data_IF_048768654021
#
_entry.id   IF_048768654021
#
_cell.length_a   1.000
_cell.length_b   1.000
_cell.length_c   1.000
_cell.angle_alpha   90.00
_cell.angle_beta   90.00
_cell.angle_gamma   90.00
#
_symmetry.space_group_name_H-M   'P 1'
#
loop_
_entity.id
_entity.type
_entity.pdbx_description
1 polymer ?
#
# COMPACT_ATOMS: atom_id res chain seq x y z
N UNK A 1 43.23 -4.31 -10.32
CA UNK A 1 42.27 -3.24 -9.60
C UNK A 1 41.23 -3.42 -8.48
N UNK A 2 41.36 -3.18 -7.10
CA UNK A 2 40.45 -3.62 -5.96
C UNK A 2 39.10 -3.49 -6.73
N UNK A 3 38.17 -4.38 -6.67
CA UNK A 3 36.86 -4.41 -7.01
C UNK A 3 36.19 -3.00 -5.52
N UNK A 4 35.24 -2.11 -6.19
CA UNK A 4 35.06 -1.67 -5.86
C UNK A 4 33.77 -2.73 -4.29
N UNK A 5 33.95 -2.81 -3.63
CA UNK A 5 33.25 -3.13 -2.38
C UNK A 5 31.41 -2.62 -1.88
N UNK A 6 30.87 -2.89 -2.63
CA UNK A 6 29.60 -2.07 -2.43
C UNK A 6 29.04 -2.69 -0.65
N UNK A 7 28.70 -2.02 -0.06
CA UNK A 7 28.06 -2.41 1.42
C UNK A 7 27.52 -3.52 1.04
N UNK A 8 26.72 -4.29 2.39
CA UNK A 8 25.59 -4.63 2.20
C UNK A 8 24.48 -3.74 2.22
N UNK A 9 24.59 -2.70 3.70
CA UNK A 9 23.87 -1.76 3.87
C UNK A 9 23.43 -1.08 2.48
N UNK A 10 23.90 -0.75 1.60
CA UNK A 10 24.30 0.29 0.20
C UNK A 10 23.19 -0.66 -0.12
N UNK A 11 23.41 -2.13 -0.73
CA UNK A 11 22.57 -2.81 -1.68
C UNK A 11 21.35 -2.65 -1.00
N UNK A 12 20.95 -2.51 0.49
CA UNK A 12 19.63 -3.20 0.87
C UNK A 12 18.85 -1.58 0.58
N UNK A 13 19.57 -0.25 1.01
CA UNK A 13 18.59 0.83 0.85
C UNK A 13 18.25 1.30 -0.86
N UNK A 14 19.35 0.58 -2.14
CA UNK A 14 18.70 0.36 -2.98
C UNK A 14 17.74 -0.43 -3.57
N UNK A 15 17.82 -1.46 -3.09
CA UNK A 15 16.98 -2.68 -3.09
C UNK A 15 15.17 -2.38 -2.44
N UNK A 16 15.34 -1.06 -1.41
CA UNK A 16 13.83 -0.34 -0.72
C UNK A 16 13.63 0.38 -1.83
N UNK A 17 14.44 1.22 -2.59
CA UNK A 17 14.21 1.92 -3.82
C UNK A 17 13.59 1.12 -4.58
N UNK A 18 14.17 0.52 -4.66
CA UNK A 18 13.45 -0.83 -6.09
C UNK A 18 12.14 -1.56 -5.56
N UNK A 19 12.08 -1.61 -4.45
CA UNK A 19 10.73 -2.44 -4.31
C UNK A 19 9.68 -1.67 -4.37
N UNK A 20 9.94 -0.20 -4.10
CA UNK A 20 8.81 0.93 -3.81
C UNK A 20 8.35 1.27 -5.35
N UNK A 21 8.97 0.89 -6.62
CA UNK A 21 8.89 1.52 -8.03
C UNK A 21 8.54 0.65 -8.72
N UNK A 22 8.70 -1.13 -8.46
CA UNK A 22 8.72 -2.35 -8.57
C UNK A 22 9.08 -3.62 -8.25
N UNK A 23 7.73 -3.98 -7.90
CA UNK A 23 7.83 -5.53 -7.56
C UNK A 23 8.78 -6.30 -8.20
N UNK A 24 8.16 -6.24 -9.70
CA UNK A 24 9.03 -7.21 -10.72
C UNK A 24 10.57 -6.97 -10.72
N UNK A 25 10.88 -5.58 -10.71
CA UNK A 25 12.54 -5.56 -11.03
C UNK A 25 13.22 -5.93 -9.43
N UNK A 26 12.39 -5.80 -8.35
CA UNK A 26 13.03 -6.01 -7.43
C UNK A 26 12.96 -7.62 -7.31
N UNK A 27 11.78 -8.88 -7.92
CA UNK A 27 12.08 -10.37 -8.27
C UNK A 27 13.02 -10.64 -8.96
N UNK A 28 13.56 -9.84 -10.24
CA UNK A 28 14.71 -9.72 -11.23
C UNK A 28 16.02 -9.66 -9.93
N UNK A 29 15.88 -8.42 -9.66
CA UNK A 29 17.39 -8.22 -9.00
C UNK A 29 17.61 -9.85 -7.66
N UNK A 30 16.59 -9.72 -7.00
CA UNK A 30 16.17 -10.78 -6.26
C UNK A 30 17.31 -12.15 -7.08
N UNK A 31 17.07 -12.26 -7.84
CA UNK A 31 16.86 -13.59 -8.99
C UNK A 31 18.59 -13.61 -9.34
N UNK A 32 19.11 -12.32 -9.01
CA UNK A 32 20.85 -12.55 -9.47
C UNK A 32 21.69 -13.18 -8.67
N UNK A 33 21.26 -12.83 -7.29
CA UNK A 33 22.55 -13.26 -6.15
C UNK A 33 22.04 -13.86 -4.91
N UNK A 34 22.44 -14.69 -4.12
CA UNK A 34 22.17 -15.48 -2.95
C UNK A 34 21.94 -14.30 -1.96
N UNK A 35 22.78 -13.23 -2.28
CA UNK A 35 22.56 -11.43 -1.10
C UNK A 35 21.56 -11.20 -1.44
N UNK A 36 20.81 -10.92 -2.78
CA UNK A 36 19.93 -9.89 -3.06
C UNK A 36 18.61 -10.96 -3.22
N UNK A 37 18.14 -12.58 -2.72
CA UNK A 37 17.67 -12.87 -2.39
C UNK A 37 16.99 -13.06 -0.78
N UNK A 38 18.25 -12.87 -0.13
CA UNK A 38 17.74 -12.67 1.33
C UNK A 38 17.68 -11.71 1.65
N UNK A 39 18.49 -10.51 1.31
CA UNK A 39 17.74 -9.12 1.34
C UNK A 39 16.04 -8.97 1.03
N UNK A 40 16.35 -9.67 -0.82
CA UNK A 40 14.66 -9.23 -0.54
C UNK A 40 13.17 -9.92 0.19
N UNK A 41 13.82 -10.90 1.14
CA UNK A 41 13.03 -12.09 2.02
C UNK A 41 12.74 -11.07 3.13
N UNK A 42 13.53 -9.80 3.39
CA UNK A 42 13.13 -9.10 5.17
C UNK A 42 11.79 -8.86 4.72
N UNK A 43 10.85 -8.69 6.24
CA UNK A 43 10.17 -8.31 6.36
C UNK A 43 10.09 -6.70 5.75
N UNK A 44 10.45 -5.45 5.81
CA UNK A 44 10.54 -4.33 5.74
C UNK A 44 10.35 -4.56 4.37
N UNK A 45 11.25 -4.96 3.49
CA UNK A 45 10.76 -4.79 1.74
C UNK A 45 9.30 -5.35 1.33
N UNK A 46 8.64 -6.19 1.80
CA UNK A 46 7.03 -6.55 2.02
C UNK A 46 6.39 -5.43 2.12
N UNK A 47 6.65 -4.98 3.58
CA UNK A 47 5.65 -3.43 3.67
C UNK A 47 5.86 -2.31 3.20
N UNK A 48 6.94 -2.17 1.41
CA UNK A 48 7.15 -1.25 0.81
C UNK A 48 6.89 -1.51 -0.53
N UNK A 49 7.05 -2.95 -0.79
CA UNK A 49 6.93 -3.19 -2.02
C UNK A 49 5.43 -2.86 -2.39
N UNK A 50 5.81 -2.46 -3.99
CA UNK A 50 5.01 -1.84 -4.85
C UNK A 50 3.89 -2.79 -5.50
N UNK A 51 2.49 -2.56 -5.06
CA UNK A 51 1.52 -3.12 -5.84
C UNK A 51 0.88 -3.00 -6.99
N UNK A 52 1.72 -1.36 -7.57
CA UNK A 52 0.95 -0.80 -8.83
C UNK A 52 0.78 -1.63 -10.02
N UNK A 53 1.42 -2.57 -10.28
CA UNK A 53 0.89 -3.63 -11.35
C UNK A 53 -0.14 -3.98 -11.24
N UNK A 54 -0.63 -4.47 -10.04
CA UNK A 54 -1.97 -5.31 -9.81
C UNK A 54 -2.99 -4.75 -9.42
N UNK A 55 -4.17 -4.78 -10.25
CA UNK A 55 -5.40 -4.48 -10.22
C UNK A 55 -6.11 -4.48 -9.08
N UNK A 56 -6.89 -3.44 -8.74
CA UNK A 56 -7.58 -3.51 -7.57
C UNK A 56 -8.71 -4.64 -7.49
N UNK A 57 -9.20 -5.49 -8.16
CA UNK A 57 -10.69 -6.21 -8.30
C UNK A 57 -10.09 -7.56 -7.57
N UNK A 58 -10.14 -8.69 -6.83
CA UNK A 58 -10.16 -9.70 -6.38
C UNK A 58 -10.19 -10.75 -7.70
N UNK A 59 -11.12 -10.32 -8.28
CA UNK A 59 -11.54 -11.15 -9.68
C UNK A 59 -10.23 -11.98 -10.44
N UNK A 60 -9.40 -10.61 -10.70
CA UNK A 60 -8.06 -11.01 -11.36
C UNK A 60 -7.00 -11.98 -11.06
N UNK A 61 -6.77 -12.08 -9.82
CA UNK A 61 -5.78 -13.36 -9.14
C UNK A 61 -6.46 -14.33 -8.52
N UNK A 62 -7.74 -14.83 -8.20
CA UNK A 62 -8.00 -15.55 -8.00
C UNK A 62 -7.55 -17.13 -8.83
N UNK A 63 -7.37 -16.98 -9.48
CA UNK A 63 -7.23 -17.94 -10.07
C UNK A 63 -5.10 -18.03 -10.51
N UNK A 64 -4.56 -16.81 -9.91
CA UNK A 64 -3.12 -17.45 -9.86
C UNK A 64 -2.10 -17.50 -8.68
N UNK A 65 -2.19 -18.60 -8.17
CA UNK A 65 -1.49 -18.82 -6.84
C UNK A 65 -0.21 -18.48 -6.29
N UNK A 66 0.64 -17.93 -7.38
CA UNK A 66 1.56 -17.12 -7.21
C UNK A 66 1.25 -15.48 -6.58
N UNK A 67 0.05 -14.58 -7.20
CA UNK A 67 -0.04 -13.52 -6.95
C UNK A 67 -1.09 -13.92 -5.51
N UNK A 68 -1.67 -14.59 -5.48
CA UNK A 68 -1.98 -14.86 -4.04
C UNK A 68 -0.93 -14.99 -3.15
N UNK A 69 -0.06 -16.15 -2.80
CA UNK A 69 1.42 -16.10 -2.53
C UNK A 69 1.68 -14.19 -1.69
N UNK A 70 2.32 -13.90 -3.25
CA UNK A 70 2.03 -12.73 -3.09
C UNK A 70 1.70 -11.59 -2.23
N UNK A 71 0.33 -11.55 -2.73
CA UNK A 71 -0.59 -11.18 -1.79
C UNK A 71 -0.74 -11.42 0.02
N UNK A 72 -0.74 -12.31 0.04
CA UNK A 72 -0.67 -12.81 1.53
C UNK A 72 0.64 -12.22 2.04
N UNK A 73 1.63 -12.35 1.48
CA UNK A 73 3.08 -12.18 2.54
C UNK A 73 2.94 -10.23 2.38
N UNK A 74 2.94 -9.51 1.02
CA UNK A 74 2.27 -8.15 1.31
C UNK A 74 1.57 -8.21 2.87
N UNK A 75 0.38 -8.68 3.18
CA UNK A 75 -0.61 -8.69 3.82
C UNK A 75 0.04 -8.99 5.27
N UNK A 76 0.93 -10.38 5.54
CA UNK A 76 1.76 -10.05 6.81
C UNK A 76 2.58 -9.92 6.94
N UNK A 77 3.38 -8.55 6.35
CA UNK A 77 4.23 -7.55 6.68
C UNK A 77 3.26 -6.07 6.55
N UNK A 78 2.50 -6.03 6.67
CA UNK A 78 1.52 -4.86 7.04
C UNK A 78 1.97 -3.94 6.36
N UNK A 79 1.74 -4.47 4.42
CA UNK A 79 2.14 -3.29 3.58
C UNK A 79 0.58 -2.39 3.39
N UNK A 80 0.77 -0.98 3.51
CA UNK A 80 -0.07 -0.22 3.59
C UNK A 80 -1.13 -0.28 2.57
N UNK A 81 -0.64 -0.74 0.72
CA UNK A 81 -1.42 -0.46 0.05
C UNK A 81 -2.52 -2.05 0.31
N UNK A 82 -1.55 -3.10 0.91
CA UNK A 82 -2.62 -3.99 1.09
C UNK A 82 -3.58 -4.12 1.90
N UNK A 83 -3.21 -3.16 2.88
CA UNK A 83 -4.41 -3.14 4.10
C UNK A 83 -5.17 -2.48 3.67
N UNK A 84 -5.00 -1.11 2.93
CA UNK A 84 -6.01 -0.27 2.22
C UNK A 84 -7.18 -1.06 1.24
N UNK A 85 -6.67 -1.75 0.56
CA UNK A 85 -7.12 -2.81 -0.36
C UNK A 85 -8.44 -3.30 0.18
N UNK A 86 -7.55 -3.99 1.13
CA UNK A 86 -8.79 -5.40 2.03
C UNK A 86 -10.04 -3.90 2.58
N UNK A 87 -9.93 -3.10 3.60
CA UNK A 87 -10.49 -2.30 4.19
C UNK A 87 -11.46 -1.74 3.13
N UNK A 88 -10.77 -1.18 2.13
CA UNK A 88 -11.90 -0.22 1.35
C UNK A 88 -12.78 -1.19 0.25
N UNK A 89 -12.21 -2.03 -0.10
CA UNK A 89 -13.33 -3.27 -0.57
C UNK A 89 -14.56 -3.85 0.52
N UNK A 90 -14.18 -3.92 2.04
CA UNK A 90 -15.33 -4.55 3.16
C UNK A 90 -15.89 -2.84 3.03
N UNK A 91 -15.44 -1.89 3.39
CA UNK A 91 -16.51 -0.57 3.31
C UNK A 91 -17.09 -0.19 2.31
N UNK A 92 -16.54 -0.54 0.91
CA UNK A 92 -17.57 0.23 -0.35
C UNK A 92 -18.46 -0.90 -0.76
N UNK A 93 -18.21 -2.22 -0.56
CA UNK A 93 -18.75 -3.24 -1.24
C UNK A 93 -19.59 -3.75 -0.01
N UNK A 94 -19.48 -4.04 0.65
CA UNK A 94 -20.42 -4.39 2.57
C UNK A 94 -20.88 -4.24 2.75
N UNK A 95 -20.99 -2.60 2.97
CA UNK A 95 -21.23 -1.34 3.65
C UNK A 95 -20.43 -1.35 5.22
N UNK A 96 -19.72 -2.40 5.80
CA UNK A 96 -19.24 -2.21 6.75
C UNK A 96 -18.06 -1.04 7.57
N UNK A 97 -18.49 -0.31 8.71
CA UNK A 97 -17.71 0.78 8.61
C UNK A 97 -16.56 0.51 9.56
N UNK A 98 -16.62 -0.42 10.16
CA UNK A 98 -15.72 -1.03 11.05
C UNK A 98 -13.96 -0.97 9.89
N UNK A 99 -14.44 -1.00 8.75
CA UNK A 99 -12.89 -1.44 8.26
C UNK A 99 -12.91 -0.50 7.73
N UNK A 100 -12.87 1.31 8.09
CA UNK A 100 -12.53 2.42 8.31
C UNK A 100 -11.04 2.28 9.38
N UNK A 101 -11.21 1.27 10.10
CA UNK A 101 -9.99 1.01 10.75
C UNK A 101 -8.55 0.81 10.64
N UNK A 102 -8.89 -0.34 9.27
CA UNK A 102 -7.64 -0.56 8.26
C UNK A 102 -7.40 0.61 7.09
N UNK A 103 -8.33 1.35 6.98
CA UNK A 103 -7.90 2.36 6.17
C UNK A 103 -6.69 3.70 6.88
N UNK A 104 -7.28 3.75 8.18
CA UNK A 104 -6.64 4.77 9.19
C UNK A 104 -5.19 4.15 9.22
N UNK A 105 -4.80 2.59 9.72
CA UNK A 105 -3.97 2.07 10.08
C UNK A 105 -3.12 2.46 8.13
N UNK A 106 -3.16 1.85 7.70
CA UNK A 106 -2.88 2.80 5.81
C UNK A 106 -2.50 4.10 5.74
N UNK A 107 -3.49 4.78 6.04
CA UNK A 107 -2.90 6.34 6.42
C UNK A 107 -1.89 6.61 7.28
N UNK A 108 -1.85 6.12 8.41
CA UNK A 108 -0.91 6.01 9.55
C UNK A 108 0.39 5.66 8.94
N UNK A 109 0.63 4.93 8.26
CA UNK A 109 1.76 4.49 7.49
C UNK A 109 2.23 4.79 6.29
N UNK A 110 1.52 6.57 5.82
CA UNK A 110 1.66 7.11 4.65
C UNK A 110 0.91 6.75 3.30
N UNK A 111 0.14 6.32 3.27
CA UNK A 111 -0.75 5.88 2.72
C UNK A 111 -2.17 7.00 1.53
N UNK A 112 -1.47 7.58 0.80
CA UNK A 112 -2.47 8.33 0.48
C UNK A 112 -3.85 8.61 0.37
N UNK A 113 -4.12 7.18 -0.66
CA UNK A 113 -5.82 7.66 -0.75
C UNK A 113 -6.37 7.03 0.44
N UNK A 114 -5.75 6.44 1.37
CA UNK A 114 -6.14 6.06 2.76
C UNK A 114 -6.80 7.54 3.59
N UNK A 115 -5.50 8.52 3.94
CA UNK A 115 -5.24 9.30 4.28
C UNK A 115 -6.57 10.25 4.07
N UNK A 116 -6.58 10.43 2.15
CA UNK A 116 -7.51 11.57 2.29
C UNK A 116 -9.27 10.64 2.36
N UNK A 117 -9.55 9.56 2.12
CA UNK A 117 -10.87 8.85 2.22
C UNK A 117 -11.29 9.11 3.81
N UNK A 118 -10.28 8.81 5.07
CA UNK A 118 -10.64 9.02 6.29
C UNK A 118 -10.99 10.43 6.57
N UNK A 119 -9.91 10.51 5.94
CA UNK A 119 -10.18 12.34 6.30
C UNK A 119 -11.73 13.03 5.61
N UNK A 120 -12.14 12.56 4.56
CA UNK A 120 -13.62 13.02 3.73
C UNK A 120 -14.63 12.39 4.90
N UNK A 121 -14.28 10.88 5.32
CA UNK A 121 -15.64 10.53 5.62
C UNK A 121 -15.50 10.98 7.23
N UNK A 122 -14.67 11.17 7.98
CA UNK A 122 -14.47 11.83 8.98
C UNK A 122 -15.38 13.11 9.03
N UNK A 123 -14.54 14.50 8.77
CA UNK A 123 -15.02 15.21 8.00
C UNK A 123 -16.93 14.95 7.93
N UNK A 124 -17.45 14.41 6.87
CA UNK A 124 -18.84 14.21 6.36
C UNK A 124 -19.40 13.63 7.80
N UNK A 125 -18.51 13.19 8.94
CA UNK A 125 -19.23 12.59 10.53
C UNK A 125 -19.27 10.65 10.71
N UNK A 126 -18.54 10.50 9.33
CA UNK A 126 -19.11 8.52 9.40
C UNK A 126 -17.85 8.30 9.86
N UNK A 127 -18.28 7.07 10.28
CA UNK A 127 -17.15 6.71 11.65
C UNK A 127 -16.66 7.04 13.04
N UNK A 128 -16.54 8.48 12.99
CA UNK A 128 -16.07 9.43 13.95
C UNK A 128 -16.37 10.59 13.95
N UNK A 129 -16.29 11.12 15.00
CA UNK A 129 -16.58 12.71 15.38
C UNK A 129 -15.60 13.83 14.48
N UNK A 130 -16.02 14.78 14.28
CA UNK A 130 -15.43 15.94 13.19
C UNK A 130 -14.23 16.08 13.82
N UNK A 131 -13.98 15.92 15.03
CA UNK A 131 -13.11 16.87 15.67
C UNK A 131 -12.08 15.90 15.64
N UNK A 132 -12.11 14.41 16.24
CA UNK A 132 -11.75 13.26 15.82
C UNK A 132 -11.01 12.98 14.50
N UNK A 133 -11.64 13.72 13.14
CA UNK A 133 -11.37 13.18 12.17
C UNK A 133 -10.25 14.56 11.69
N UNK A 134 -10.60 15.79 12.15
CA UNK A 134 -9.60 16.85 12.44
C UNK A 134 -7.91 16.76 12.77
N UNK A 135 -8.05 16.31 14.31
CA UNK A 135 -7.23 16.22 15.22
C UNK A 135 -6.12 14.86 14.02
N UNK A 136 -6.89 13.73 13.57
CA UNK A 136 -6.43 12.66 12.53
C UNK A 136 -5.57 13.17 11.46
N UNK A 137 -6.10 14.48 10.76
CA UNK A 137 -5.99 14.85 9.64
C UNK A 137 -4.26 15.95 9.95
N UNK A 138 -4.56 16.58 11.47
CA UNK A 138 -3.90 17.37 11.30
C UNK A 138 -2.22 16.57 11.90
N UNK A 139 -2.26 15.19 12.42
CA UNK A 139 -1.42 14.45 12.96
C UNK A 139 -0.54 14.05 11.55
N UNK A 140 -1.60 13.78 10.16
CA UNK A 140 -1.03 13.37 8.85
C UNK A 140 -0.41 14.48 7.95
N UNK A 141 -0.86 15.89 7.80
CA UNK A 141 -0.23 16.88 7.44
C UNK A 141 0.89 17.25 8.04
N UNK A 142 1.66 17.23 8.88
CA UNK A 142 3.14 17.55 9.84
C UNK A 142 3.90 16.14 9.10
N UNK A 143 3.03 15.10 8.37
CA UNK A 143 4.30 14.40 7.80
C UNK A 143 4.64 13.95 6.30
N UNK A 144 3.73 14.81 5.29
CA UNK A 144 3.40 14.25 3.86
C UNK A 144 2.84 15.38 3.21
N UNK A 145 3.51 16.05 1.99
CA UNK A 145 3.35 17.05 1.16
C UNK A 145 2.23 15.90 -0.31
N UNK A 146 0.89 16.05 0.44
CA UNK A 146 -0.22 15.48 -0.43
C UNK A 146 -0.71 16.10 -1.49
N UNK A 147 -0.22 15.43 -2.99
CA UNK A 147 -0.67 15.36 -4.17
C UNK A 147 -2.47 14.93 -3.96
N UNK A 148 -3.09 16.26 -3.58
CA UNK A 148 -4.81 15.93 -3.50
C UNK A 148 -4.86 15.42 -5.05
N UNK A 149 -4.73 15.86 -6.18
CA UNK A 149 -5.34 16.11 -7.63
C UNK A 149 -5.11 14.56 -7.76
N UNK A 150 -3.96 13.98 -7.60
CA UNK A 150 -3.09 12.93 -7.89
C UNK A 150 -4.12 11.63 -7.15
N UNK A 151 -3.89 11.91 -5.86
CA UNK A 151 -5.04 11.01 -4.69
C UNK A 151 -6.25 11.11 -5.18
N UNK A 152 -7.29 12.08 -5.45
CA UNK A 152 -7.99 11.98 -6.09
C UNK A 152 -8.62 11.43 -7.44
N UNK A 153 -7.89 11.52 -7.66
CA UNK A 153 -7.58 10.83 -9.40
C UNK A 153 -7.62 9.29 -9.82
N UNK A 154 -6.88 8.72 -8.47
CA UNK A 154 -6.78 7.24 -8.15
C UNK A 154 -8.24 6.59 -7.34
N UNK A 155 -8.51 7.54 -6.09
CA UNK A 155 -9.89 7.10 -5.58
C UNK A 155 -10.43 6.99 -6.66
N UNK A 156 -10.64 8.26 -7.68
CA UNK A 156 -11.89 7.76 -8.53
C UNK A 156 -12.28 6.73 -9.22
N UNK A 157 -10.74 6.05 -10.23
CA UNK A 157 -10.34 5.03 -10.83
C UNK A 157 -10.82 3.96 -10.23
N UNK A 158 -10.51 3.94 -8.47
CA UNK A 158 -11.04 2.60 -7.89
C UNK A 158 -12.47 2.66 -7.47
N UNK A 159 -13.04 3.82 -7.39
CA UNK A 159 -13.96 4.02 -6.74
C UNK A 159 -15.18 3.26 -8.59
N UNK A 160 -14.52 3.59 -9.65
CA UNK A 160 -15.80 3.09 -10.71
C UNK A 160 -15.17 1.86 -10.90
N UNK A 161 -14.35 1.38 -10.65
CA UNK A 161 -14.07 -0.29 -10.64
C UNK A 161 -14.80 -1.09 -9.42
N UNK A 162 -15.52 -0.65 -8.22
CA UNK A 162 -16.32 -1.05 -7.63
C UNK A 162 -18.06 -1.16 -7.90
N UNK A 163 -18.35 -0.21 -8.65
CA UNK A 163 -20.06 0.72 -9.21
C UNK A 163 -19.95 0.01 -10.00
N UNK A 164 -18.97 -0.05 -10.96
CA UNK A 164 -19.06 -0.57 -12.96
C UNK A 164 -19.28 -2.21 -13.02
N UNK A 165 -19.43 -2.80 -11.63
CA UNK A 165 -19.72 -4.25 -11.60
C UNK A 165 -21.64 -5.03 -11.26
N UNK A 166 -21.58 -3.90 -12.17
CA UNK A 166 -23.86 -3.95 -11.86
C UNK A 166 -23.94 -3.96 -13.60
#
# INVERSE_FOLDING_TARGET
MPQAFIPELAWFKVMLYVATQSSEDLFRMASVCPLFRTLANTPQVWNIISMAKYPDHPSWYHANPAVQLFLQQCRACENPESIFREAFEVFFMQGNVEALYGMRIAATAGHMEAAYIVGLLGMSGIGQSKEDALEFLCSLNQRNNIDMKGTRDALRRRLSRVWNVA
#
